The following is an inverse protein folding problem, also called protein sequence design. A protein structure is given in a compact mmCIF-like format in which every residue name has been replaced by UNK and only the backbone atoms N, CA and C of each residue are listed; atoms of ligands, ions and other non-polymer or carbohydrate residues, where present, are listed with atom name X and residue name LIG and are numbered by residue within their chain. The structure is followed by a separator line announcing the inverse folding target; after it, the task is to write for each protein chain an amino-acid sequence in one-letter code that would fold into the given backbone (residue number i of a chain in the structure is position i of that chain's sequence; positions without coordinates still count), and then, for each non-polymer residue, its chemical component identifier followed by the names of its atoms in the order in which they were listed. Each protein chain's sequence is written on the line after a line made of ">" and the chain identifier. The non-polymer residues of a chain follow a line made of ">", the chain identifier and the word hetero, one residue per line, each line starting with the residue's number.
data_IF_318888777080
#
_entry.id   IF_318888777080
#
_cell.length_a   1.000
_cell.length_b   1.000
_cell.length_c   1.000
_cell.angle_alpha   90.00
_cell.angle_beta   90.00
_cell.angle_gamma   90.00
#
_symmetry.space_group_name_H-M   'P 1'
#
loop_
_entity.id
_entity.type
_entity.pdbx_description
1 polymer ?
#
# COMPACT_ATOMS: atom_id res chain seq x y z
N UNK A 1 -5.63 -16.91 -6.99
CA UNK A 1 -5.60 -16.53 -5.80
C UNK A 1 -6.37 -15.64 -4.85
N UNK A 2 -6.34 -15.78 -3.79
CA UNK A 2 -7.05 -14.83 -3.00
C UNK A 2 -6.96 -13.59 -3.29
N UNK A 3 -8.44 -13.39 -2.93
CA UNK A 3 -8.08 -11.37 -3.73
C UNK A 3 -7.12 -10.37 -2.82
N UNK A 4 -7.38 -11.25 -2.09
CA UNK A 4 -6.49 -10.54 -0.42
C UNK A 4 -4.88 -10.73 -1.23
N UNK A 5 -4.36 -12.01 -1.22
CA UNK A 5 -3.24 -12.41 -1.58
C UNK A 5 -2.43 -11.25 -2.75
N UNK A 6 -3.64 -11.23 -3.50
CA UNK A 6 -2.74 -10.81 -4.51
C UNK A 6 -2.79 -9.61 -4.27
N UNK A 7 -3.86 -8.83 -3.57
CA UNK A 7 -4.05 -7.37 -2.78
C UNK A 7 -2.58 -6.76 -1.79
N UNK A 8 -2.05 -7.87 -1.10
CA UNK A 8 -1.10 -7.47 -0.60
C UNK A 8 -0.15 -7.56 -1.00
N UNK A 9 0.60 -8.53 -1.85
CA UNK A 9 1.37 -8.50 -3.00
C UNK A 9 2.09 -7.31 -3.63
N UNK A 10 0.90 -6.99 -4.90
CA UNK A 10 0.57 -5.45 -5.44
C UNK A 10 1.25 -4.34 -4.59
N UNK A 11 0.02 -4.19 -3.35
CA UNK A 11 0.51 -3.39 -2.25
C UNK A 11 2.22 -3.23 -2.17
N UNK A 12 2.90 -4.50 -1.81
CA UNK A 12 4.19 -4.35 -1.10
C UNK A 12 5.34 -4.24 -2.37
N UNK A 13 4.77 -4.31 -3.75
CA UNK A 13 5.75 -3.79 -4.53
C UNK A 13 5.76 -2.84 -4.92
N UNK A 14 3.89 -2.27 -4.84
CA UNK A 14 4.37 -0.85 -5.19
C UNK A 14 4.72 -0.33 -4.12
N UNK A 15 4.89 -0.20 -2.60
CA UNK A 15 5.72 0.50 -1.64
C UNK A 15 7.01 0.31 -2.12
N UNK A 16 7.76 -1.14 -2.30
CA UNK A 16 9.26 -0.91 -2.64
C UNK A 16 9.57 -0.22 -3.76
N UNK A 17 8.43 0.20 -5.02
CA UNK A 17 8.54 0.80 -5.95
C UNK A 17 8.67 2.66 -5.59
N UNK A 18 7.74 3.10 -4.71
CA UNK A 18 7.76 3.90 -4.42
C UNK A 18 8.83 4.66 -3.64
N UNK A 19 8.95 3.75 -2.55
CA UNK A 19 10.19 4.06 -1.42
C UNK A 19 11.77 4.05 -2.42
N UNK A 20 11.99 2.88 -3.22
CA UNK A 20 12.93 3.60 -4.25
C UNK A 20 12.70 4.62 -4.95
N UNK A 21 11.88 4.74 -5.48
CA UNK A 21 12.08 6.19 -6.23
C UNK A 21 12.12 7.56 -5.05
N UNK A 22 11.58 7.37 -4.01
CA UNK A 22 12.05 8.22 -3.00
C UNK A 22 13.12 8.64 -2.44
N UNK A 23 13.74 7.55 -2.76
CA UNK A 23 15.34 7.24 -2.16
C UNK A 23 16.30 8.05 -3.41
N UNK A 24 15.93 7.88 -4.94
CA UNK A 24 16.54 7.86 -5.63
C UNK A 24 16.64 9.32 -6.31
N UNK A 25 15.54 10.26 -6.43
CA UNK A 25 15.01 11.08 -6.34
C UNK A 25 16.25 12.20 -5.27
N UNK A 26 15.75 11.84 -4.19
CA UNK A 26 16.45 12.29 -2.64
C UNK A 26 16.02 13.94 -2.42
N UNK A 27 15.05 14.51 -2.94
CA UNK A 27 14.18 15.29 -2.84
C UNK A 27 13.53 15.45 -1.50
N UNK A 28 13.39 16.60 -0.88
CA UNK A 28 12.24 16.19 0.42
C UNK A 28 11.01 16.56 0.44
N UNK A 29 10.96 17.41 -0.69
CA UNK A 29 9.47 17.41 -0.91
C UNK A 29 8.34 16.13 -1.63
N UNK A 30 9.48 15.52 -2.46
CA UNK A 30 8.96 14.57 -3.55
C UNK A 30 8.73 13.04 -1.83
N UNK A 31 9.91 12.69 -1.05
CA UNK A 31 9.81 11.91 -0.42
C UNK A 31 8.89 12.26 0.74
N UNK A 32 7.82 13.44 1.49
CA UNK A 32 7.04 13.68 1.67
C UNK A 32 5.43 12.87 1.05
N UNK A 33 5.94 13.45 -0.08
CA UNK A 33 4.40 12.81 -0.91
C UNK A 33 4.45 11.34 -1.03
N UNK A 34 5.70 10.69 -1.06
CA UNK A 34 5.50 9.45 -1.00
C UNK A 34 4.77 8.58 0.07
N UNK A 35 5.39 9.62 1.35
CA UNK A 35 5.19 9.38 3.12
C UNK A 35 3.44 9.17 3.10
N UNK A 36 2.88 10.19 2.21
CA UNK A 36 1.80 9.63 2.10
C UNK A 36 0.73 9.08 1.48
N UNK A 37 1.27 8.71 0.47
CA UNK A 37 1.04 7.39 -0.80
C UNK A 37 1.08 6.45 -0.16
N UNK A 38 2.21 6.23 0.50
CA UNK A 38 2.24 4.90 1.01
C UNK A 38 1.62 4.18 2.29
N UNK A 39 1.41 5.54 3.52
CA UNK A 39 0.38 5.23 4.45
C UNK A 39 -0.88 5.36 3.86
N UNK A 40 -1.89 5.81 2.65
CA UNK A 40 -3.04 5.62 2.25
C UNK A 40 -3.18 4.54 1.44
N UNK A 41 -1.90 3.90 0.81
CA UNK A 41 -1.76 2.24 0.34
C UNK A 41 -2.10 1.29 1.79
N UNK A 42 -1.28 1.62 2.34
CA UNK A 42 -1.44 0.36 3.56
C UNK A 42 -2.65 0.79 3.97
N UNK A 43 -3.66 1.78 4.39
CA UNK A 43 -4.88 2.04 4.78
C UNK A 43 -5.61 1.18 4.22
N UNK A 44 -5.85 1.79 2.56
CA UNK A 44 -6.86 0.95 2.01
C UNK A 44 -6.54 -0.52 1.81
N UNK A 45 -5.44 -1.12 2.08
CA UNK A 45 -5.05 -2.98 1.90
C UNK A 45 -5.50 -3.14 3.29
N UNK A 46 -5.48 -2.50 4.66
CA UNK A 46 -6.08 -2.68 5.45
C UNK A 46 -7.95 -2.68 5.90
N UNK A 47 -8.48 -1.79 5.28
CA UNK A 47 -9.69 -1.58 4.82
C UNK A 47 -10.05 -2.37 4.29
N UNK A 48 -9.58 -3.14 3.17
CA UNK A 48 -9.72 -3.97 1.70
C UNK A 48 -10.02 -5.34 3.00
N UNK A 49 -9.12 -5.88 3.80
CA UNK A 49 -8.65 -6.96 4.98
C UNK A 49 -10.25 -7.00 5.29
N UNK A 50 -9.77 -5.53 6.10
CA UNK A 50 -11.48 -5.65 7.56
C UNK A 50 -12.62 -6.27 6.72
N UNK A 51 -13.08 -5.13 5.34
CA UNK A 51 -14.29 -5.75 4.95
C UNK A 51 -14.44 -7.40 4.51
N UNK A 52 -13.27 -7.92 3.37
CA UNK A 52 -13.24 -9.43 3.63
C UNK A 52 -13.71 -9.96 4.77
N UNK A 53 -13.04 -9.59 6.04
CA UNK A 53 -13.10 -10.33 7.28
C UNK A 53 -14.63 -10.12 7.84
N UNK A 54 -15.31 -8.86 7.95
CA UNK A 54 -16.56 -8.81 7.76
C UNK A 54 -17.85 -9.69 6.63
N UNK A 55 -17.63 -9.68 5.82
CA UNK A 55 -18.57 -10.21 4.23
C UNK A 55 -18.56 -11.78 4.60
N UNK A 56 -17.05 -12.31 5.16
CA UNK A 56 -16.92 -13.56 5.32
C UNK A 56 -18.15 -14.28 6.65
N UNK A 57 -19.09 -13.40 7.51
CA UNK A 57 -19.34 -13.79 8.32
C UNK A 57 -20.99 -14.09 8.46
N UNK A 58 -21.73 -13.48 7.07
CA UNK A 58 -22.99 -13.95 6.82
C UNK A 58 -23.26 -15.25 5.97
#
# INVERSE_FOLDING_TARGET
>A
MDSIISGVIGTAIFLLFVGGLAHSIGTLPFTIIVVIICAAAIYGLYEDIREDQASNQD
#
